data_IF_019901598585
#
_entry.id   IF_019901598585
#
_cell.length_a   1.000
_cell.length_b   1.000
_cell.length_c   1.000
_cell.angle_alpha   90.00
_cell.angle_beta   90.00
_cell.angle_gamma   90.00
#
_symmetry.space_group_name_H-M   'P 1'
#
loop_
_entity.id
_entity.type
_entity.pdbx_description
1 polymer ?
#
# COMPACT_ATOMS: atom_id res chain seq x y z
N UNK A 1 30.41 1.52 28.52
CA UNK A 1 28.91 1.34 27.54
C UNK A 1 29.43 1.99 26.14
N UNK A 2 29.42 1.25 25.23
CA UNK A 2 29.15 2.33 24.10
C UNK A 2 27.96 2.29 23.62
N UNK A 3 27.04 3.29 23.12
CA UNK A 3 25.84 3.75 23.12
C UNK A 3 25.97 2.93 21.44
N UNK A 4 25.50 2.46 21.06
CA UNK A 4 25.07 2.09 19.42
C UNK A 4 24.08 3.49 18.89
N UNK A 5 24.76 3.91 18.17
CA UNK A 5 23.38 4.75 17.27
C UNK A 5 22.19 4.81 17.37
N UNK A 6 20.95 5.21 17.04
CA UNK A 6 20.10 4.74 17.16
C UNK A 6 19.64 4.64 16.09
N UNK A 7 19.34 3.08 15.42
CA UNK A 7 18.66 2.79 14.06
C UNK A 7 17.79 3.91 13.72
N UNK A 8 17.75 4.48 12.82
CA UNK A 8 16.51 5.51 12.06
C UNK A 8 15.96 4.52 11.44
N UNK A 9 14.93 3.77 11.76
CA UNK A 9 13.49 2.68 11.23
C UNK A 9 12.88 3.57 10.72
N UNK A 10 12.41 3.14 9.51
CA UNK A 10 11.09 3.76 8.94
C UNK A 10 9.94 2.63 9.22
N UNK A 11 8.68 2.98 10.07
CA UNK A 11 7.93 1.79 9.86
C UNK A 11 7.13 2.28 8.52
N UNK A 12 6.37 0.90 8.34
CA UNK A 12 6.06 0.56 7.29
C UNK A 12 4.46 1.56 7.12
N UNK A 13 4.07 2.05 8.90
CA UNK A 13 3.14 3.32 8.88
C UNK A 13 3.63 4.38 8.06
N UNK A 14 4.71 4.73 8.73
CA UNK A 14 5.28 6.21 7.99
C UNK A 14 5.55 6.21 6.38
N UNK A 15 5.85 4.67 6.14
CA UNK A 15 6.12 4.65 4.46
C UNK A 15 5.01 4.75 3.66
N UNK A 16 3.70 4.15 4.17
CA UNK A 16 2.25 4.57 3.77
C UNK A 16 1.96 5.87 3.88
N UNK A 17 2.39 6.57 4.67
CA UNK A 17 1.76 8.22 4.86
C UNK A 17 2.58 9.22 3.96
N UNK A 18 4.04 8.75 3.60
CA UNK A 18 4.73 9.78 3.07
C UNK A 18 5.61 9.32 1.24
N UNK A 19 6.03 7.98 1.44
CA UNK A 19 6.92 7.33 0.61
C UNK A 19 5.89 6.90 -0.48
N UNK A 20 4.53 5.96 0.01
CA UNK A 20 4.03 5.17 -1.18
C UNK A 20 2.95 6.00 -1.67
N UNK A 21 2.59 7.00 -0.91
CA UNK A 21 1.58 8.41 -1.75
C UNK A 21 2.25 8.66 -2.79
N UNK A 22 3.52 8.98 -3.16
CA UNK A 22 4.36 9.47 -3.97
C UNK A 22 4.46 8.57 -5.53
N UNK A 23 3.69 8.72 -6.63
CA UNK A 23 3.52 8.42 -8.19
C UNK A 23 5.03 7.83 -8.59
N UNK A 24 6.19 8.75 -8.04
CA UNK A 24 7.45 8.41 -8.33
C UNK A 24 8.15 7.37 -7.66
N UNK A 25 7.75 6.49 -6.71
CA UNK A 25 7.98 5.20 -5.70
C UNK A 25 7.31 4.23 -5.78
N UNK A 26 6.20 4.07 -7.40
CA UNK A 26 5.34 2.97 -7.51
C UNK A 26 5.86 1.97 -7.74
N UNK A 27 7.18 1.90 -8.04
CA UNK A 27 8.62 0.63 -8.21
C UNK A 27 8.79 0.41 -6.91
N UNK A 28 8.60 0.53 -5.85
CA UNK A 28 9.50 0.68 -4.51
C UNK A 28 8.20 -1.08 -3.75
N UNK A 29 6.89 -0.20 -4.66
CA UNK A 29 5.03 -0.89 -3.53
C UNK A 29 5.13 -2.57 -5.16
N UNK A 30 5.44 -1.85 -6.26
CA UNK A 30 5.00 -3.19 -7.33
C UNK A 30 5.87 -4.24 -6.94
N UNK A 31 7.25 -3.94 -6.48
CA UNK A 31 8.40 -4.84 -6.04
C UNK A 31 8.07 -5.65 -4.68
N UNK A 32 7.05 -5.08 -3.71
CA UNK A 32 6.93 -5.40 -2.73
C UNK A 32 5.40 -6.18 -2.90
N UNK A 33 4.65 -6.04 -3.71
CA UNK A 33 3.25 -6.66 -4.21
C UNK A 33 4.02 -7.81 -4.63
N UNK A 34 4.46 -7.81 -5.86
CA UNK A 34 5.52 -9.08 -6.60
C UNK A 34 6.20 -9.78 -5.59
N UNK A 35 6.96 -9.29 -4.67
CA UNK A 35 7.45 -10.70 -3.58
C UNK A 35 6.46 -10.91 -2.84
N UNK A 36 5.13 -10.41 -2.61
CA UNK A 36 3.77 -10.60 -1.84
C UNK A 36 3.28 -12.27 -2.66
N UNK A 37 3.03 -11.44 -3.75
CA UNK A 37 1.59 -12.20 -4.63
C UNK A 37 2.92 -13.25 -5.43
N UNK A 38 3.54 -13.23 -5.83
CA UNK A 38 4.58 -14.15 -6.14
C UNK A 38 4.28 -14.26 -7.62
N UNK A 39 3.99 -12.79 -8.46
CA UNK A 39 3.69 -12.47 -10.13
C UNK A 39 3.84 -11.09 -10.36
N UNK A 40 4.21 -11.06 -11.69
CA UNK A 40 4.47 -9.50 -11.85
C UNK A 40 2.84 -8.63 -11.95
N UNK A 41 3.57 -7.37 -11.28
CA UNK A 41 2.28 -6.23 -10.99
C UNK A 41 2.38 -5.56 -11.32
N UNK A 42 1.53 -4.52 -11.98
CA UNK A 42 2.52 -3.40 -12.41
C UNK A 42 0.91 -2.43 -12.04
N UNK A 43 1.37 -1.19 -10.45
CA UNK A 43 0.65 -0.07 -10.25
C UNK A 43 -0.05 0.57 -11.26
N UNK A 44 -1.33 1.08 -11.70
CA UNK A 44 -1.74 1.42 -12.71
C UNK A 44 -2.13 3.04 -12.32
N UNK A 45 -2.87 3.19 -10.99
CA UNK A 45 -3.09 4.56 -10.09
C UNK A 45 -2.97 3.88 -8.98
N UNK A 46 -3.53 5.40 -7.84
CA UNK A 46 -3.31 5.08 -6.90
C UNK A 46 -4.86 6.15 -6.78
N UNK A 47 -5.33 5.17 -5.74
CA UNK A 47 -7.40 5.75 -5.67
C UNK A 47 -6.72 6.45 -4.29
N UNK A 48 -6.77 8.24 -4.43
CA UNK A 48 -7.24 9.04 -3.56
C UNK A 48 -8.35 8.41 -2.61
N UNK A 49 -8.35 7.36 -1.48
CA UNK A 49 -8.93 7.15 -0.18
C UNK A 49 -9.52 8.16 0.85
N UNK A 50 -10.39 9.05 0.26
CA UNK A 50 -11.05 9.53 1.03
C UNK A 50 -10.29 10.94 2.33
N UNK A 51 -10.12 12.14 2.01
CA UNK A 51 -9.36 13.49 2.36
C UNK A 51 -10.37 13.73 3.40
N UNK A 52 -11.44 13.17 3.65
CA UNK A 52 -12.64 13.68 4.43
C UNK A 52 -12.94 13.03 5.68
N UNK A 53 -12.42 12.96 6.65
CA UNK A 53 -13.04 12.32 7.77
C UNK A 53 -12.50 13.40 8.92
N UNK A 54 -13.63 13.93 9.80
CA UNK A 54 -13.77 15.12 10.64
C UNK A 54 -12.17 15.12 12.23
N UNK A 55 -12.02 14.01 11.83
CA UNK A 55 -10.87 13.37 13.27
C UNK A 55 -9.68 13.58 12.59
N UNK A 56 -8.44 14.07 13.39
CA UNK A 56 -7.33 14.16 12.52
C UNK A 56 -6.50 13.06 13.46
N UNK A 57 -7.58 12.39 14.13
CA UNK A 57 -6.59 11.26 14.93
C UNK A 57 -6.74 9.93 14.01
N UNK A 58 -8.16 10.00 13.28
CA UNK A 58 -8.80 9.02 12.87
C UNK A 58 -8.38 8.57 10.92
N UNK A 59 -7.29 9.73 10.68
CA UNK A 59 -6.98 9.52 9.10
C UNK A 59 -6.23 8.22 8.64
N UNK A 60 -7.03 7.18 8.66
CA UNK A 60 -6.48 5.93 8.55
C UNK A 60 -4.84 5.87 7.36
N UNK A 61 -4.10 5.22 7.80
CA UNK A 61 -2.99 4.95 6.75
C UNK A 61 -3.16 3.69 5.85
N UNK A 62 -4.44 3.92 4.68
CA UNK A 62 -4.68 3.64 3.87
C UNK A 62 -4.27 3.99 2.25
N UNK A 63 -3.83 3.20 1.87
CA UNK A 63 -3.89 3.34 0.07
C UNK A 63 -4.27 2.58 -0.61
N UNK A 64 -5.07 3.07 -1.30
CA UNK A 64 -6.24 1.86 -2.51
C UNK A 64 -5.33 2.36 -3.63
N UNK A 65 -5.15 0.77 -4.43
CA UNK A 65 -3.78 0.71 -5.46
C UNK A 65 -4.96 0.01 -6.58
N UNK A 66 -4.82 0.64 -7.96
CA UNK A 66 -5.22 0.30 -9.14
C UNK A 66 -4.30 -0.61 -9.37
N UNK A 67 -3.77 -1.99 -9.74
CA UNK A 67 -3.00 -2.69 -10.34
C UNK A 67 -3.70 -3.62 -11.51
N UNK A 68 -2.30 -4.22 -12.19
CA UNK A 68 -2.88 -5.17 -13.11
C UNK A 68 -1.73 -5.95 -13.02
N UNK A 69 -2.19 -7.44 -13.21
CA UNK A 69 -0.87 -8.61 -13.40
C UNK A 69 -0.82 -8.85 -14.82
N UNK A 70 0.43 -9.71 -14.84
CA UNK A 70 0.45 -9.89 -16.44
C UNK A 70 0.74 -11.63 -16.58
N UNK A 71 0.62 -12.42 -15.55
CA UNK A 71 0.42 -14.07 -15.14
C UNK A 71 -0.30 -14.92 -15.96
N UNK A 72 -1.60 -13.91 -15.76
CA UNK A 72 -3.27 -14.77 -16.12
C UNK A 72 -3.45 -15.15 -17.99
N UNK A 73 -4.62 -16.06 -17.78
CA UNK A 73 -4.96 -16.41 -19.01
C UNK A 73 -5.46 -15.33 -19.76
N UNK A 74 -5.76 -14.36 -19.88
CA UNK A 74 -6.08 -12.65 -20.39
C UNK A 74 -4.98 -12.11 -20.65
N UNK A 75 -4.80 -12.21 -22.29
CA UNK A 75 -4.00 -11.54 -22.92
C UNK A 75 -3.03 -10.56 -22.21
N UNK A 76 -4.25 -9.64 -22.30
CA UNK A 76 -4.28 -8.09 -21.57
C UNK A 76 -4.47 -7.78 -19.98
N UNK A 77 -4.10 -9.10 -19.72
CA UNK A 77 -4.02 -8.88 -17.80
C UNK A 77 -5.36 -9.05 -17.35
N UNK A 78 -4.96 -9.09 -16.14
CA UNK A 78 -6.44 -8.91 -15.01
C UNK A 78 -6.12 -7.42 -14.18
N UNK A 79 -6.90 -7.23 -13.81
CA UNK A 79 -7.36 -5.40 -12.93
C UNK A 79 -7.21 -6.35 -11.90
N UNK A 80 -6.77 -5.83 -10.88
CA UNK A 80 -7.34 -6.09 -8.83
C UNK A 80 -7.07 -4.89 -8.51
N UNK A 81 -7.71 -4.47 -7.20
CA UNK A 81 -7.40 -3.70 -6.93
C UNK A 81 -6.77 -4.44 -5.18
N UNK A 82 -5.69 -3.55 -4.71
CA UNK A 82 -4.86 -3.82 -3.59
C UNK A 82 -5.23 -2.38 -2.87
N UNK A 83 -5.54 -2.97 -1.42
CA UNK A 83 -5.18 -2.08 -0.39
C UNK A 83 -4.52 -2.00 0.51
N UNK A 84 -3.52 -1.42 1.29
CA UNK A 84 -2.79 -1.43 2.07
C UNK A 84 -3.27 -1.09 3.30
N UNK A 85 -3.53 -1.18 4.50
CA UNK A 85 -3.38 -1.00 5.65
C UNK A 85 -2.41 -1.60 6.72
N UNK A 86 -2.31 -0.44 7.89
CA UNK A 86 -1.16 -0.53 8.95
C UNK A 86 -1.88 -1.52 10.43
N UNK A 87 -3.02 -0.68 10.30
CA UNK A 87 -3.66 -1.54 11.41
C UNK A 87 -5.08 -2.50 10.85
N UNK A 88 -4.93 -3.71 11.03
CA UNK A 88 -6.31 -4.69 11.28
C UNK A 88 -7.55 -3.70 11.33
N UNK A 89 -8.35 -3.31 10.66
CA UNK A 89 -9.66 -2.85 11.17
C UNK A 89 -10.63 -4.12 11.54
N UNK A 90 -11.02 -3.94 13.06
CA UNK A 90 -11.83 -4.67 13.60
C UNK A 90 -13.39 -4.89 12.75
N UNK A 91 -13.30 -3.79 11.95
CA UNK A 91 -14.43 -3.97 11.24
C UNK A 91 -14.16 -4.30 9.69
N UNK A 92 -13.32 -5.12 9.09
CA UNK A 92 -12.97 -5.28 8.19
C UNK A 92 -14.09 -6.55 7.68
N UNK A 93 -14.95 -7.11 8.88
CA UNK A 93 -16.04 -8.36 9.06
C UNK A 93 -17.58 -7.30 8.73
N UNK A 94 -17.75 -5.95 8.66
CA UNK A 94 -18.75 -5.31 8.63
C UNK A 94 -19.04 -5.08 7.31
N UNK A 95 -18.63 -5.04 6.45
CA UNK A 95 -18.60 -4.95 4.63
C UNK A 95 -18.99 -5.85 4.10
N UNK A 96 -19.13 -7.39 4.38
CA UNK A 96 -19.65 -8.03 3.69
C UNK A 96 -20.66 -8.79 4.27
#
# INVERSE_FOLDING_TARGET
MTKKPARKIITFDWAIKTVLRDKANFDVLEGFLMALFRRPITILDMLESESNRADESAKYNRVDLLAKTKDGAKKDGELILVEVQYLSETAYLKRL
#
